data_IF_414413682258
#
_entry.id   IF_414413682258
#
_cell.length_a   1.000
_cell.length_b   1.000
_cell.length_c   1.000
_cell.angle_alpha   90.00
_cell.angle_beta   90.00
_cell.angle_gamma   90.00
#
_symmetry.space_group_name_H-M   'P 1'
#
loop_
_entity.id
_entity.type
_entity.pdbx_description
1 polymer ?
#
# COMPACT_ATOMS: atom_id res chain seq x y z
N UNK A 1 -18.98 -21.13 -36.54
CA UNK A 1 -18.19 -22.36 -37.15
C UNK A 1 -17.10 -21.91 -37.46
N UNK A 2 -15.44 -22.25 -37.18
CA UNK A 2 -15.57 -22.79 -36.10
C UNK A 2 -13.61 -22.30 -35.30
N UNK A 3 -13.46 -22.37 -34.06
CA UNK A 3 -12.21 -22.40 -32.80
C UNK A 3 -11.00 -23.11 -33.78
N UNK A 4 -9.90 -22.12 -33.50
CA UNK A 4 -8.88 -22.96 -32.95
C UNK A 4 -7.50 -22.00 -31.65
N UNK A 5 -7.03 -22.17 -30.85
CA UNK A 5 -6.68 -21.68 -29.91
C UNK A 5 -5.06 -21.90 -29.76
N UNK A 6 -4.56 -21.08 -28.81
CA UNK A 6 -2.97 -21.65 -28.16
C UNK A 6 -1.86 -20.61 -28.50
N UNK A 7 -1.79 -19.20 -27.77
CA UNK A 7 -0.73 -18.74 -26.78
C UNK A 7 0.46 -18.66 -27.38
N UNK A 8 1.31 -17.27 -27.58
CA UNK A 8 2.72 -17.18 -27.22
C UNK A 8 2.79 -15.98 -26.80
N UNK A 9 3.38 -15.82 -24.83
CA UNK A 9 3.91 -14.98 -24.22
C UNK A 9 4.06 -13.27 -24.77
N UNK A 10 3.94 -12.89 -23.49
CA UNK A 10 3.81 -11.86 -23.41
C UNK A 10 5.30 -11.01 -23.18
N UNK A 11 5.45 -10.03 -23.97
CA UNK A 11 6.58 -8.95 -23.65
C UNK A 11 6.01 -7.87 -22.94
N UNK A 12 5.80 -7.61 -21.60
CA UNK A 12 5.43 -6.11 -20.89
C UNK A 12 6.96 -5.04 -21.12
N UNK A 13 6.88 -4.13 -21.91
CA UNK A 13 7.81 -3.20 -21.80
C UNK A 13 8.16 -3.07 -20.09
N UNK A 14 9.01 -3.04 -19.67
CA UNK A 14 9.81 -3.01 -18.46
C UNK A 14 9.68 -0.84 -18.29
N UNK A 15 8.42 -0.53 -17.98
CA UNK A 15 8.43 1.19 -17.44
C UNK A 15 8.91 1.25 -15.88
N UNK A 16 10.55 2.07 -16.27
CA UNK A 16 10.82 2.71 -15.07
C UNK A 16 9.62 3.56 -14.88
N UNK A 17 9.06 4.46 -14.38
CA UNK A 17 8.26 5.33 -13.89
C UNK A 17 9.37 6.70 -13.30
N UNK A 18 10.07 7.74 -14.05
CA UNK A 18 10.59 8.33 -13.65
C UNK A 18 9.75 9.61 -13.25
N UNK A 19 9.35 9.96 -12.13
CA UNK A 19 9.20 11.14 -11.42
C UNK A 19 9.67 12.88 -12.50
N UNK A 20 9.29 12.65 -13.23
CA UNK A 20 9.98 13.91 -14.08
C UNK A 20 8.40 15.26 -14.14
N UNK A 21 8.85 16.32 -12.99
CA UNK A 21 8.51 17.49 -12.52
C UNK A 21 8.07 18.10 -13.63
N UNK A 22 7.86 17.94 -14.80
CA UNK A 22 7.42 18.63 -15.86
C UNK A 22 6.10 18.69 -16.07
N UNK A 23 4.87 19.50 -15.55
CA UNK A 23 3.62 19.33 -15.06
C UNK A 23 3.75 20.14 -17.25
N UNK A 24 3.01 19.50 -17.59
CA UNK A 24 2.77 19.81 -19.38
C UNK A 24 1.23 20.56 -19.60
N UNK A 25 1.59 21.38 -19.81
CA UNK A 25 0.30 22.78 -20.10
C UNK A 25 -0.90 22.43 -19.86
N UNK A 26 -0.93 21.05 -20.97
CA UNK A 26 -2.38 20.28 -21.67
C UNK A 26 -3.14 19.57 -20.05
N UNK A 27 -2.60 19.48 -19.21
CA UNK A 27 -2.92 18.54 -18.02
C UNK A 27 -3.87 19.51 -17.41
N UNK A 28 -2.90 20.76 -17.22
CA UNK A 28 -3.70 22.39 -16.67
C UNK A 28 -5.25 22.84 -16.85
N UNK A 29 -5.56 22.27 -18.13
CA UNK A 29 -6.65 22.79 -18.66
C UNK A 29 -7.60 21.92 -18.46
N UNK A 30 -7.28 19.98 -18.87
CA UNK A 30 -7.98 19.27 -18.57
C UNK A 30 -8.73 19.32 -17.10
N UNK A 31 -7.65 19.50 -15.90
CA UNK A 31 -8.62 19.79 -14.65
C UNK A 31 -8.87 20.88 -14.39
N UNK A 32 -9.51 21.84 -15.37
CA UNK A 32 -9.55 23.38 -15.11
C UNK A 32 -11.39 23.36 -14.59
N UNK A 33 -11.82 22.41 -14.89
CA UNK A 33 -13.41 21.77 -14.30
C UNK A 33 -13.78 20.54 -13.83
N UNK A 34 -13.63 20.81 -12.67
CA UNK A 34 -13.80 19.49 -11.88
C UNK A 34 -15.51 19.27 -11.77
N UNK A 35 -16.13 18.77 -12.09
CA UNK A 35 -17.72 18.19 -11.93
C UNK A 35 -17.86 17.46 -10.71
N UNK A 36 -17.40 18.25 -9.47
CA UNK A 36 -18.07 16.97 -8.28
C UNK A 36 -18.57 16.29 -7.92
N UNK A 37 -19.86 16.68 -8.48
CA UNK A 37 -21.32 16.02 -8.39
C UNK A 37 -21.06 14.63 -9.39
N UNK A 38 -20.68 14.46 -10.53
CA UNK A 38 -20.30 13.33 -11.81
C UNK A 38 -19.50 12.65 -10.67
N UNK A 39 -18.49 13.13 -10.19
CA UNK A 39 -17.81 12.30 -9.40
C UNK A 39 -17.71 11.66 -7.79
N UNK A 40 -19.56 12.55 -7.30
CA UNK A 40 -19.77 11.68 -6.21
C UNK A 40 -20.40 10.63 -6.78
N UNK A 41 -21.05 10.68 -7.52
CA UNK A 41 -21.59 9.81 -8.40
C UNK A 41 -21.01 8.55 -8.89
N UNK A 42 -19.78 8.64 -9.65
CA UNK A 42 -18.70 7.82 -9.94
C UNK A 42 -18.41 7.64 -8.60
N UNK A 43 -17.99 7.47 -7.36
CA UNK A 43 -17.78 7.36 -5.73
C UNK A 43 -19.12 6.56 -5.63
N UNK A 44 -20.41 6.53 -5.50
CA UNK A 44 -21.15 5.76 -5.28
C UNK A 44 -21.10 4.80 -6.09
N UNK A 45 -21.55 4.61 -7.15
CA UNK A 45 -21.07 3.15 -8.19
C UNK A 45 -20.05 2.41 -8.17
N UNK A 46 -18.11 3.02 -8.17
CA UNK A 46 -17.31 2.38 -7.46
C UNK A 46 -17.23 1.88 -6.14
N UNK A 47 -17.94 2.27 -5.08
CA UNK A 47 -18.44 1.55 -3.90
C UNK A 47 -18.92 0.67 -2.99
N UNK A 48 -19.72 1.05 -4.80
CA UNK A 48 -21.54 -0.35 -4.43
C UNK A 48 -20.85 -1.76 -4.60
N UNK A 49 -19.68 -1.87 -5.24
CA UNK A 49 -18.74 -3.09 -6.26
C UNK A 49 -18.34 -3.60 -4.67
N UNK A 50 -17.77 -2.73 -4.33
CA UNK A 50 -16.49 -2.94 -2.90
C UNK A 50 -17.68 -3.32 -2.04
N UNK A 51 -18.40 -2.67 -1.44
CA UNK A 51 -19.40 -3.11 -0.31
C UNK A 51 -20.26 -4.24 -0.62
N UNK A 52 -20.70 -4.50 -1.67
CA UNK A 52 -20.74 -6.28 -1.92
C UNK A 52 -19.93 -6.99 -1.50
N UNK A 53 -18.78 -6.74 -2.14
CA UNK A 53 -17.43 -7.36 -2.04
C UNK A 53 -17.91 -7.94 -0.07
N UNK A 54 -17.66 -7.03 0.24
CA UNK A 54 -17.07 -6.49 1.49
C UNK A 54 -18.39 -7.61 2.51
N UNK A 55 -19.84 -7.54 1.86
CA UNK A 55 -20.66 -8.01 3.09
C UNK A 55 -20.71 -9.41 2.70
N UNK A 56 -20.16 -10.42 1.13
CA UNK A 56 -20.00 -11.71 1.15
C UNK A 56 -18.17 -11.93 1.88
N UNK A 57 -17.50 -11.06 1.82
CA UNK A 57 -16.63 -11.68 2.71
C UNK A 57 -16.49 -11.73 4.33
N UNK A 58 -17.38 -11.13 5.22
CA UNK A 58 -17.97 -11.21 6.43
C UNK A 58 -16.85 -10.21 7.02
N UNK A 59 -17.05 -9.99 8.00
CA UNK A 59 -16.69 -8.78 9.21
C UNK A 59 -15.33 -9.59 9.63
N UNK A 60 -15.64 -10.81 9.91
CA UNK A 60 -14.40 -11.89 10.36
C UNK A 60 -12.96 -11.24 9.34
N UNK A 61 -13.06 -11.74 8.47
CA UNK A 61 -12.32 -11.02 7.11
C UNK A 61 -11.97 -9.87 6.63
N UNK A 62 -12.82 -9.24 7.11
CA UNK A 62 -11.88 -6.75 7.24
C UNK A 62 -10.94 -6.71 7.59
N UNK A 63 -10.41 -7.33 8.35
CA UNK A 63 -8.96 -6.97 8.53
C UNK A 63 -7.61 -7.88 7.97
N UNK A 64 -8.63 -8.64 7.06
CA UNK A 64 -7.06 -9.45 6.49
C UNK A 64 -7.12 -8.83 5.30
N UNK A 65 -5.52 -8.29 5.22
CA UNK A 65 -5.46 -7.25 3.69
C UNK A 65 -5.12 -8.45 2.68
N UNK A 66 -5.03 -9.83 3.00
CA UNK A 66 -4.38 -10.26 2.11
C UNK A 66 -6.04 -10.74 0.82
N UNK A 67 -6.69 -10.56 2.04
CA UNK A 67 -8.23 -10.61 0.93
C UNK A 67 -8.93 -9.47 0.49
N UNK A 68 -8.93 -8.35 1.21
CA UNK A 68 -8.89 -7.28 0.41
C UNK A 68 -8.36 -6.32 -0.21
N UNK A 69 -7.21 -6.66 -0.53
CA UNK A 69 -6.12 -5.60 -1.02
C UNK A 69 -6.62 -5.64 -2.59
N UNK A 70 -6.81 -6.47 -3.23
CA UNK A 70 -7.32 -6.72 -4.20
C UNK A 70 -8.37 -5.83 -4.68
N UNK A 71 -9.60 -6.13 -4.22
CA UNK A 71 -10.45 -5.06 -4.31
C UNK A 71 -10.70 -3.74 -3.91
N UNK A 72 -10.19 -3.47 -2.62
CA UNK A 72 -9.62 -1.94 -2.37
C UNK A 72 -8.96 -1.87 -3.74
N UNK A 73 -7.86 -2.17 -4.62
CA UNK A 73 -7.03 -1.28 -5.80
C UNK A 73 -8.12 -1.59 -6.61
N UNK A 74 -9.18 -2.20 -7.21
CA UNK A 74 -10.30 -2.32 -7.71
C UNK A 74 -11.07 -0.77 -7.38
N UNK A 75 -11.27 -0.46 -6.66
CA UNK A 75 -12.17 0.66 -5.85
C UNK A 75 -11.26 2.36 -6.35
N UNK A 76 -9.66 1.81 -5.82
CA UNK A 76 -9.07 2.82 -6.24
C UNK A 76 -8.91 3.39 -7.51
N UNK A 77 -8.46 2.50 -8.21
CA UNK A 77 -8.69 2.42 -9.94
C UNK A 77 -9.82 2.65 -10.46
N UNK A 78 -10.93 2.61 -9.49
CA UNK A 78 -12.42 3.02 -10.40
C UNK A 78 -12.48 4.64 -10.30
N UNK A 79 -12.26 5.00 -8.84
CA UNK A 79 -11.93 6.51 -8.37
C UNK A 79 -11.00 7.52 -8.94
N UNK A 80 -9.83 6.89 -9.58
CA UNK A 80 -8.88 7.58 -10.21
C UNK A 80 -9.50 8.04 -11.95
N UNK A 81 -9.81 6.77 -12.45
CA UNK A 81 -10.62 6.76 -13.49
C UNK A 81 -11.99 8.01 -13.46
N UNK A 82 -12.84 7.53 -12.52
CA UNK A 82 -13.58 8.65 -12.12
C UNK A 82 -13.43 10.09 -12.39
N UNK A 83 -12.20 10.19 -11.53
CA UNK A 83 -11.49 11.46 -11.16
C UNK A 83 -11.25 12.15 -12.32
N UNK A 84 -10.49 11.43 -13.39
CA UNK A 84 -10.24 12.27 -14.76
C UNK A 84 -11.37 12.12 -15.80
N UNK A 85 -12.72 10.93 -15.87
CA UNK A 85 -13.63 11.32 -16.24
C UNK A 85 -14.34 13.06 -15.92
N UNK A 86 -14.54 13.10 -14.38
CA UNK A 86 -15.17 14.26 -14.12
C UNK A 86 -14.28 15.48 -14.09
N UNK A 87 -13.47 15.44 -15.02
CA UNK A 87 -12.13 16.63 -15.31
C UNK A 87 -11.69 17.07 -13.52
N UNK A 88 -11.61 16.07 -12.50
CA UNK A 88 -10.95 16.08 -11.35
C UNK A 88 -9.52 15.82 -11.34
N UNK A 89 -8.56 16.13 -10.78
CA UNK A 89 -7.43 15.83 -9.96
C UNK A 89 -7.35 14.76 -9.20
N UNK A 90 -6.62 13.77 -9.10
CA UNK A 90 -6.26 12.66 -8.21
C UNK A 90 -5.06 12.44 -7.53
N UNK A 91 -5.28 12.87 -6.23
CA UNK A 91 -6.63 12.62 -5.38
C UNK A 91 -6.77 14.36 -5.34
N UNK A 92 -8.17 14.06 -4.73
CA UNK A 92 -8.62 14.95 -4.17
C UNK A 92 -9.68 14.77 -2.79
N UNK A 93 -10.17 16.01 -2.65
CA UNK A 93 -11.50 16.04 -1.25
C UNK A 93 -12.72 15.02 -1.26
N UNK A 94 -13.18 14.95 -2.96
CA UNK A 94 -14.33 13.84 -2.84
C UNK A 94 -14.00 12.57 -3.05
N UNK A 95 -12.96 12.13 -3.29
CA UNK A 95 -12.13 10.79 -3.26
C UNK A 95 -11.82 10.55 -1.67
N UNK A 96 -10.90 11.27 -1.06
CA UNK A 96 -10.51 11.23 0.27
C UNK A 96 -11.95 11.10 1.23
N UNK A 97 -12.50 12.10 1.11
CA UNK A 97 -14.09 11.89 1.88
C UNK A 97 -14.84 10.20 1.96
N UNK A 98 -14.36 9.70 0.60
CA UNK A 98 -15.37 8.33 0.00
C UNK A 98 -14.25 7.22 0.62
N UNK A 99 -12.87 7.13 0.50
CA UNK A 99 -11.71 6.77 1.75
C UNK A 99 -12.05 6.75 3.05
N UNK A 100 -12.46 7.48 3.60
CA UNK A 100 -12.19 7.63 5.12
C UNK A 100 -13.74 7.06 5.35
N UNK A 101 -14.87 7.52 4.77
CA UNK A 101 -16.51 6.61 5.02
C UNK A 101 -16.14 5.22 4.95
N UNK A 102 -15.40 4.62 3.82
CA UNK A 102 -14.81 3.02 3.48
C UNK A 102 -14.07 2.80 4.67
N UNK A 103 -13.05 3.26 5.41
CA UNK A 103 -12.33 2.77 6.56
C UNK A 103 -12.96 2.82 7.53
N UNK A 104 -14.04 3.87 7.71
CA UNK A 104 -14.73 3.85 9.23
C UNK A 104 -15.68 3.10 9.36
N UNK A 105 -16.36 2.46 7.72
CA UNK A 105 -17.60 1.40 8.21
C UNK A 105 -16.68 -0.30 7.86
N UNK A 106 -15.58 -0.41 7.66
CA UNK A 106 -15.26 -1.50 6.96
C UNK A 106 -14.15 -1.81 8.07
N UNK A 107 -13.06 -1.29 8.57
CA UNK A 107 -12.04 -1.49 9.01
C UNK A 107 -11.87 -0.50 10.21
N UNK A 108 -12.59 0.27 10.96
CA UNK A 108 -12.84 1.08 12.53
C UNK A 108 -12.63 0.20 13.50
N UNK A 109 -12.88 -1.37 13.16
CA UNK A 109 -12.69 -2.13 14.64
C UNK A 109 -11.25 -3.28 14.13
N UNK A 110 -10.22 -2.73 12.81
CA UNK A 110 -9.34 -3.57 12.82
C UNK A 110 -8.02 -2.94 13.44
N UNK A 111 -7.50 -3.87 14.95
CA UNK A 111 -6.29 -3.13 15.51
C UNK A 111 -5.25 -3.04 14.26
N UNK A 112 -4.67 -2.16 14.66
CA UNK A 112 -3.29 -2.00 14.39
C UNK A 112 -2.24 -3.02 14.58
N UNK A 113 -2.30 -4.02 14.68
CA UNK A 113 -1.29 -4.82 15.01
C UNK A 113 -0.02 -4.82 14.12
N UNK A 114 -0.08 -4.74 12.68
CA UNK A 114 1.11 -4.12 12.12
C UNK A 114 1.87 -3.16 12.42
N UNK A 115 1.13 -2.29 13.36
CA UNK A 115 2.36 -1.55 14.05
C UNK A 115 3.45 -2.27 14.51
N UNK A 116 4.57 -2.87 14.08
CA UNK A 116 5.40 -3.30 14.33
C UNK A 116 5.74 -2.79 15.95
N UNK A 117 5.27 -3.00 17.07
CA UNK A 117 5.89 -2.99 17.78
C UNK A 117 7.22 -2.86 18.07
N UNK A 118 7.70 -1.47 18.37
CA UNK A 118 9.28 -1.66 18.65
C UNK A 118 9.58 -2.73 19.61
N UNK A 119 10.83 -3.40 19.24
CA UNK A 119 11.12 -4.76 20.15
C UNK A 119 10.88 -4.27 21.53
N UNK A 120 10.39 -5.13 22.45
CA UNK A 120 10.11 -4.29 24.08
C UNK A 120 11.83 -3.67 24.63
N UNK A 121 11.69 -2.60 25.37
CA UNK A 121 13.13 -1.99 25.13
C UNK A 121 14.17 -2.95 25.76
N UNK A 122 13.69 -3.69 26.65
CA UNK A 122 14.47 -4.97 27.32
C UNK A 122 15.35 -5.49 26.59
N UNK A 123 14.54 -5.87 25.50
CA UNK A 123 15.36 -6.67 24.33
C UNK A 123 16.42 -6.31 23.92
N UNK A 124 16.25 -4.21 23.12
CA UNK A 124 16.71 -3.75 22.77
C UNK A 124 18.02 -4.08 23.14
N UNK A 125 18.15 -3.56 24.44
CA UNK A 125 19.10 -3.08 25.75
C UNK A 125 20.39 -4.45 25.44
N UNK A 126 19.96 -5.87 25.71
CA UNK A 126 20.38 -6.95 25.84
C UNK A 126 21.15 -6.96 24.34
N UNK A 127 19.97 -6.59 23.15
CA UNK A 127 20.78 -7.28 21.94
C UNK A 127 21.73 -5.68 21.61
N UNK A 128 21.88 -5.02 22.48
CA UNK A 128 22.79 -3.94 22.17
C UNK A 128 24.13 -4.16 22.97
N UNK A 129 23.69 -4.45 24.35
CA UNK A 129 25.02 -4.69 25.30
C UNK A 129 25.64 -5.84 25.12
N UNK A 130 25.04 -6.94 24.61
CA UNK A 130 25.72 -8.29 24.66
C UNK A 130 27.14 -8.31 23.29
N UNK A 131 26.80 -7.57 22.12
CA UNK A 131 27.89 -7.45 21.58
C UNK A 131 29.11 -6.41 21.60
N UNK A 132 28.80 -5.55 22.60
CA UNK A 132 29.51 -4.57 23.38
C UNK A 132 30.76 -5.15 24.52
N UNK A 133 30.01 -5.99 24.78
CA UNK A 133 31.00 -6.87 25.67
C UNK A 133 31.17 -8.29 25.24
N UNK A 134 31.12 -8.56 24.23
CA UNK A 134 31.58 -9.88 23.88
C UNK A 134 32.88 -9.68 22.97
N UNK A 135 32.83 -8.81 22.04
CA UNK A 135 33.79 -8.84 21.18
C UNK A 135 35.14 -7.72 21.75
N UNK A 136 35.22 -7.30 22.98
CA UNK A 136 36.47 -6.89 23.77
C UNK A 136 37.04 -8.01 24.72
N UNK A 137 35.83 -9.30 24.90
CA UNK A 137 36.31 -10.03 25.79
C UNK A 137 36.82 -11.44 24.84
N UNK A 138 36.10 -11.65 23.70
CA UNK A 138 36.70 -12.00 22.32
C UNK A 138 37.95 -11.59 22.50
N UNK A 139 38.19 -10.67 21.94
CA UNK A 139 39.71 -9.87 21.22
C UNK A 139 40.90 -10.29 22.57
N UNK A 140 40.57 -9.61 24.00
CA UNK A 140 41.63 -10.10 25.08
C UNK A 140 41.85 -11.83 25.27
N UNK A 141 40.57 -12.49 24.76
CA UNK A 141 41.12 -14.52 24.56
C UNK A 141 41.91 -14.46 23.77
N UNK A 142 41.66 -14.05 22.54
CA UNK A 142 42.62 -14.39 21.29
C UNK A 142 44.47 -13.65 21.72
N UNK A 143 44.27 -12.31 22.06
CA UNK A 143 45.35 -11.75 22.47
C UNK A 143 46.23 -12.23 23.37
N UNK A 144 45.65 -12.62 24.46
CA UNK A 144 46.42 -13.47 25.35
C UNK A 144 46.83 -14.81 25.20
N UNK A 145 45.95 -15.64 24.59
CA UNK A 145 46.49 -17.06 23.82
C UNK A 145 47.46 -16.89 22.89
N UNK A 146 47.23 -15.77 21.99
CA UNK A 146 48.46 -15.72 20.86
C UNK A 146 49.96 -15.36 21.71
N UNK A 147 49.57 -14.28 23.22
CA UNK A 147 50.85 -14.22 23.60
C UNK A 147 51.70 -15.20 24.66
N UNK A 148 50.58 -16.33 24.94
CA UNK A 148 50.81 -17.41 25.86
C UNK A 148 51.94 -18.41 24.61
N UNK A 149 51.34 -18.53 23.50
CA UNK A 149 51.95 -19.59 22.17
C UNK A 149 52.97 -18.74 21.36
N UNK A 150 53.69 -17.62 21.84
CA UNK A 150 54.70 -17.50 20.99
C UNK A 150 55.44 -17.20 22.28
#
# INVERSE_FOLDING_TARGET
>A
MTEDNRTAFEERPNVTYEDNDSEDFQTQNFFSHCHEKMLKDYGRNCSQNFSEIMSELGEENWCNMEMVIRHYNSLTVCMESGSIESGCFYPNHVVEQLFVRIHRQYFSLCSNEEDLLDAPAGVVLVATLLPILLIPFIVYIVVWKSSLRD
#
